data_IF_258571475098
#
_entry.id   IF_258571475098
#
_cell.length_a   1.000
_cell.length_b   1.000
_cell.length_c   1.000
_cell.angle_alpha   90.00
_cell.angle_beta   90.00
_cell.angle_gamma   90.00
#
_symmetry.space_group_name_H-M   'P 1'
#
loop_
_entity.id
_entity.type
_entity.pdbx_description
1 polymer ?
#
# COMPACT_ATOMS: atom_id res chain seq x y z
N UNK A 1 6.29 -4.19 -5.47
CA UNK A 1 5.06 -3.40 -5.87
C UNK A 1 5.61 -2.25 -6.35
N UNK A 2 6.87 -1.95 -4.97
CA UNK A 2 7.15 0.14 -4.98
C UNK A 2 8.61 -0.08 -6.31
N UNK A 3 9.60 -1.05 -6.58
CA UNK A 3 10.53 -1.46 -6.94
C UNK A 3 10.21 -1.73 -8.53
N UNK A 4 9.60 -3.03 -8.65
CA UNK A 4 9.23 -3.27 -9.86
C UNK A 4 7.94 -2.79 -10.58
N UNK A 5 7.32 -2.01 -10.19
CA UNK A 5 5.72 -1.53 -10.86
C UNK A 5 5.23 -0.37 -10.30
N UNK A 6 6.48 0.08 -9.89
CA UNK A 6 6.51 1.85 -9.76
C UNK A 6 5.03 2.53 -8.33
N UNK A 7 4.99 1.51 -7.70
CA UNK A 7 3.30 1.97 -7.00
C UNK A 7 3.53 2.41 -5.54
N UNK A 8 4.71 3.35 -5.81
CA UNK A 8 4.61 3.91 -4.74
C UNK A 8 4.31 5.53 -5.51
N UNK A 9 3.62 6.37 -4.68
CA UNK A 9 3.53 8.03 -4.70
C UNK A 9 4.83 8.55 -4.63
N UNK A 10 5.35 8.17 -3.80
CA UNK A 10 6.54 9.04 -3.39
C UNK A 10 8.10 8.78 -4.85
N UNK A 11 8.21 7.51 -4.60
CA UNK A 11 9.12 7.38 -5.74
C UNK A 11 8.66 7.63 -6.97
N UNK A 12 7.41 7.46 -7.52
CA UNK A 12 6.59 8.13 -8.84
C UNK A 12 6.65 6.51 -9.28
N UNK A 13 6.32 6.68 -10.68
CA UNK A 13 6.09 5.60 -11.55
C UNK A 13 7.54 5.20 -12.28
N UNK A 14 9.03 4.82 -11.56
CA UNK A 14 10.33 4.27 -12.09
C UNK A 14 10.27 2.91 -11.09
N UNK A 15 11.10 2.13 -12.48
CA UNK A 15 11.64 0.85 -12.78
C UNK A 15 12.65 0.95 -12.00
N UNK A 16 12.42 0.57 -10.68
CA UNK A 16 14.12 0.01 -9.70
C UNK A 16 14.64 -1.04 -9.40
N UNK A 17 13.87 -2.33 -10.78
CA UNK A 17 14.27 -3.68 -10.37
C UNK A 17 15.70 -3.78 -10.98
N UNK A 18 16.11 -4.70 -10.59
CA UNK A 18 17.53 -5.09 -11.08
C UNK A 18 16.71 -6.05 -12.58
N UNK A 19 17.77 -5.56 -13.91
CA UNK A 19 17.25 -5.97 -14.83
C UNK A 19 17.44 -6.90 -15.33
N UNK A 20 17.78 -8.36 -14.73
CA UNK A 20 17.93 -9.63 -15.06
C UNK A 20 17.36 -10.66 -14.31
N UNK A 21 15.54 -10.21 -14.55
CA UNK A 21 14.82 -11.39 -13.88
C UNK A 21 14.22 -12.18 -15.27
N UNK A 22 15.20 -12.14 -16.29
CA UNK A 22 15.22 -13.19 -17.47
C UNK A 22 15.79 -14.81 -17.36
N UNK A 23 14.92 -15.83 -18.10
CA UNK A 23 15.17 -16.75 -17.97
C UNK A 23 16.53 -17.18 -18.41
N UNK A 24 17.88 -16.97 -17.35
CA UNK A 24 19.37 -17.14 -17.88
C UNK A 24 19.22 -19.09 -18.10
N UNK A 25 19.22 -19.00 -19.54
CA UNK A 25 19.20 -20.31 -19.72
C UNK A 25 21.00 -21.05 -19.70
N UNK A 26 21.96 -19.89 -19.28
CA UNK A 26 23.47 -20.03 -19.02
C UNK A 26 24.14 -19.81 -17.84
N UNK A 27 23.10 -20.96 -17.10
CA UNK A 27 24.18 -20.75 -15.72
C UNK A 27 24.00 -19.81 -14.65
N UNK A 28 24.08 -20.07 -13.00
CA UNK A 28 24.29 -18.75 -12.18
C UNK A 28 25.17 -17.04 -12.24
N UNK A 29 25.92 -17.32 -13.35
CA UNK A 29 27.20 -16.18 -13.21
C UNK A 29 27.16 -15.17 -14.46
N UNK A 30 26.16 -15.21 -15.23
CA UNK A 30 26.73 -14.04 -16.22
C UNK A 30 25.66 -13.02 -15.75
N UNK A 31 25.32 -12.41 -14.69
CA UNK A 31 25.00 -11.33 -14.05
C UNK A 31 24.72 -10.78 -12.98
N UNK A 32 25.87 -11.18 -12.56
CA UNK A 32 26.19 -10.06 -10.80
C UNK A 32 26.12 -8.58 -11.72
N UNK A 33 24.83 -8.04 -11.50
CA UNK A 33 24.79 -7.04 -11.73
C UNK A 33 24.62 -6.29 -10.08
N UNK A 34 25.49 -5.91 -9.97
CA UNK A 34 25.59 -4.74 -8.59
C UNK A 34 24.72 -3.77 -8.89
N UNK A 35 23.37 -3.80 -7.72
CA UNK A 35 22.06 -2.57 -7.88
C UNK A 35 22.55 -1.41 -7.71
N UNK A 36 22.85 -0.78 -8.83
CA UNK A 36 23.39 1.01 -9.02
C UNK A 36 22.39 1.48 -8.56
N UNK A 37 22.05 1.51 -7.55
CA UNK A 37 21.03 2.87 -6.69
C UNK A 37 21.65 3.51 -5.82
N UNK A 38 21.39 4.71 -5.92
CA UNK A 38 22.07 5.62 -4.66
C UNK A 38 21.54 5.17 -3.37
N UNK A 39 22.23 5.38 -2.30
CA UNK A 39 21.93 5.26 -0.97
C UNK A 39 20.49 5.96 -0.79
N UNK A 40 20.87 6.83 -1.31
CA UNK A 40 19.20 7.50 -0.59
C UNK A 40 18.06 7.11 -1.27
N UNK A 41 18.20 6.74 -2.91
CA UNK A 41 16.93 5.78 -3.27
C UNK A 41 16.71 4.88 -2.37
N UNK A 42 17.39 3.93 -2.12
CA UNK A 42 17.66 2.48 -1.64
C UNK A 42 16.46 3.19 0.08
N UNK A 43 17.37 3.92 0.66
CA UNK A 43 16.54 4.28 2.27
C UNK A 43 15.40 5.04 1.71
N UNK A 44 14.52 5.66 0.63
CA UNK A 44 13.05 5.87 0.07
C UNK A 44 12.55 4.48 -0.17
N UNK A 45 13.00 3.55 -0.66
CA UNK A 45 11.98 2.34 -0.97
C UNK A 45 12.05 1.42 0.03
N UNK A 46 13.03 1.54 1.40
CA UNK A 46 12.71 0.65 2.61
C UNK A 46 11.73 1.60 2.90
N UNK A 47 11.81 3.09 2.97
CA UNK A 47 10.88 3.86 3.63
C UNK A 47 9.05 3.44 3.38
N UNK A 48 8.60 3.07 2.14
CA UNK A 48 7.72 3.12 1.25
C UNK A 48 7.72 1.67 1.83
N UNK A 49 8.28 0.44 1.61
CA UNK A 49 7.99 -0.45 1.65
C UNK A 49 7.46 -1.22 3.22
N UNK A 50 8.29 -0.17 4.53
CA UNK A 50 7.46 0.06 5.81
C UNK A 50 6.22 0.46 5.97
N UNK A 51 6.05 1.55 5.37
CA UNK A 51 4.93 2.34 5.37
C UNK A 51 3.29 1.27 4.35
N UNK A 52 3.58 0.83 3.69
CA UNK A 52 2.97 -0.55 3.24
C UNK A 52 2.50 -1.51 4.21
N UNK A 53 3.67 -1.85 4.74
CA UNK A 53 3.90 -3.40 5.62
C UNK A 53 3.03 -2.72 6.93
N UNK A 54 3.41 -1.70 7.56
CA UNK A 54 2.90 -0.71 8.35
C UNK A 54 1.06 -0.80 8.56
N UNK A 55 0.44 -0.42 7.27
CA UNK A 55 -0.57 -0.05 6.75
C UNK A 55 -1.30 -1.35 6.66
N UNK A 56 -0.85 -2.42 6.07
CA UNK A 56 -1.54 -3.74 6.08
C UNK A 56 -1.54 -4.34 7.26
N UNK A 57 -0.58 -4.45 8.28
CA UNK A 57 -0.57 -4.88 9.88
C UNK A 57 -1.85 -4.00 10.21
N UNK A 58 -2.21 -2.88 10.30
CA UNK A 58 -3.22 -1.96 11.09
C UNK A 58 -4.66 -3.16 10.57
N UNK A 59 -4.58 -2.61 8.94
CA UNK A 59 -5.76 -3.34 8.13
C UNK A 59 -6.23 -4.38 9.07
N UNK A 60 -4.99 -5.26 8.94
CA UNK A 60 -5.27 -6.69 9.19
C UNK A 60 -5.74 -7.15 10.73
N UNK A 61 -4.89 -6.03 11.72
CA UNK A 61 -5.67 -6.07 12.76
C UNK A 61 -6.72 -5.87 13.40
N UNK A 62 -7.60 -4.70 12.51
CA UNK A 62 -8.90 -4.25 12.67
C UNK A 62 -9.78 -5.19 11.68
N UNK A 63 -9.91 -5.63 10.64
CA UNK A 63 -10.29 -6.90 10.02
C UNK A 63 -10.42 -8.32 11.13
N UNK A 64 -9.18 -8.46 11.82
CA UNK A 64 -9.93 -9.74 12.49
C UNK A 64 -10.18 -9.11 13.64
N UNK A 65 -9.91 -8.19 14.78
CA UNK A 65 -11.04 -7.74 15.87
C UNK A 65 -12.42 -7.34 15.29
N UNK A 66 -12.69 -6.90 14.46
CA UNK A 66 -13.86 -6.80 14.14
C UNK A 66 -15.23 -7.85 13.52
N UNK A 67 -14.24 -9.49 13.51
CA UNK A 67 -14.78 -10.51 13.08
C UNK A 67 -14.62 -11.35 14.15
N UNK A 68 -13.96 -11.29 15.15
CA UNK A 68 -13.23 -12.14 16.59
C UNK A 68 -14.25 -13.05 16.68
N UNK A 69 -15.60 -13.34 16.54
CA UNK A 69 -16.23 -13.79 16.91
C UNK A 69 -16.63 -14.75 16.02
N UNK A 70 -16.41 -14.86 15.01
CA UNK A 70 -16.16 -15.64 13.38
C UNK A 70 -14.92 -16.24 13.78
N UNK A 71 -13.94 -15.89 13.64
CA UNK A 71 -12.24 -16.28 14.34
C UNK A 71 -12.61 -17.38 14.84
N UNK A 72 -13.33 -17.15 16.27
CA UNK A 72 -13.14 -18.07 17.43
C UNK A 72 -14.16 -19.34 16.70
N UNK A 73 -15.13 -19.22 16.51
CA UNK A 73 -15.88 -20.23 15.79
C UNK A 73 -15.19 -20.91 14.43
N UNK A 74 -14.04 -20.42 13.99
CA UNK A 74 -13.71 -21.21 12.55
C UNK A 74 -12.38 -21.64 13.84
N UNK A 75 -11.58 -21.20 14.79
CA UNK A 75 -10.60 -22.00 15.27
C UNK A 75 -11.24 -23.32 16.22
N UNK A 76 -12.51 -23.52 16.83
CA UNK A 76 -13.19 -24.93 17.49
C UNK A 76 -13.31 -25.45 16.20
N UNK A 77 -14.02 -25.30 15.11
CA UNK A 77 -14.66 -25.78 13.83
C UNK A 77 -12.78 -26.65 13.77
N UNK A 78 -11.91 -25.52 13.17
CA UNK A 78 -10.66 -26.30 12.78
C UNK A 78 -10.33 -27.52 14.29
N UNK A 79 -10.55 -27.49 15.43
CA UNK A 79 -10.32 -28.58 16.33
C UNK A 79 -10.86 -29.60 15.65
N UNK A 80 -12.18 -29.32 15.13
CA UNK A 80 -12.72 -30.73 15.46
C UNK A 80 -12.33 -31.61 14.23
N UNK A 81 -12.40 -31.15 12.83
CA UNK A 81 -12.54 -31.38 11.64
C UNK A 81 -11.11 -31.51 11.07
N UNK A 82 -10.03 -30.85 11.47
CA UNK A 82 -8.51 -30.98 11.20
C UNK A 82 -8.21 -30.11 10.06
N UNK A 83 -9.15 -30.28 9.02
CA UNK A 83 -9.07 -30.01 7.66
C UNK A 83 -10.50 -29.54 6.80
N UNK A 84 -10.35 -28.14 6.40
CA UNK A 84 -11.62 -27.20 5.97
C UNK A 84 -11.54 -27.31 4.55
N UNK A 85 -12.54 -27.36 3.56
CA UNK A 85 -12.77 -27.08 2.39
C UNK A 85 -13.38 -25.36 2.20
N UNK A 86 -13.12 -24.99 0.96
CA UNK A 86 -13.44 -23.60 0.72
C UNK A 86 -14.88 -23.39 0.64
N UNK A 87 -16.01 -24.79 0.96
CA UNK A 87 -17.31 -24.57 0.71
C UNK A 87 -17.91 -24.59 1.99
N UNK A 88 -16.76 -25.16 3.08
CA UNK A 88 -17.45 -25.27 4.37
C UNK A 88 -17.21 -23.82 5.21
N UNK A 89 -15.86 -23.62 4.58
CA UNK A 89 -15.20 -22.32 5.14
C UNK A 89 -16.11 -21.02 4.38
N UNK A 90 -16.96 -20.76 3.71
CA UNK A 90 -18.30 -20.01 3.15
C UNK A 90 -19.27 -19.93 3.90
N UNK A 91 -19.72 -20.99 4.24
CA UNK A 91 -20.68 -21.47 4.82
C UNK A 91 -20.40 -20.83 6.31
N UNK A 92 -19.71 -20.67 6.92
CA UNK A 92 -19.48 -20.40 8.11
C UNK A 92 -19.42 -18.56 8.15
N UNK A 93 -18.59 -18.44 7.16
CA UNK A 93 -18.89 -16.76 6.93
C UNK A 93 -19.88 -16.15 6.61
N UNK A 94 -20.83 -16.59 5.79
CA UNK A 94 -22.14 -16.44 5.45
C UNK A 94 -22.88 -16.42 6.59
N UNK A 95 -23.09 -17.51 7.36
CA UNK A 95 -23.40 -17.59 8.92
C UNK A 95 -23.12 -16.40 9.59
N UNK A 96 -21.81 -15.28 9.43
CA UNK A 96 -21.23 -15.00 10.64
C UNK A 96 -21.37 -13.69 10.31
N UNK A 97 -21.85 -13.23 8.60
CA UNK A 97 -22.30 -12.00 7.86
C UNK A 97 -22.96 -11.03 8.38
N UNK A 98 -22.51 -10.54 9.90
CA UNK A 98 -23.31 -9.45 10.14
C UNK A 98 -23.23 -8.23 9.57
N UNK A 99 -24.11 -7.68 8.82
CA UNK A 99 -24.33 -6.54 7.64
C UNK A 99 -23.60 -6.64 6.62
N UNK A 100 -23.71 -4.93 6.31
CA UNK A 100 -22.84 -4.65 4.79
C UNK A 100 -21.17 -4.39 5.35
N UNK A 101 -20.30 -5.42 4.87
CA UNK A 101 -18.80 -5.73 4.97
C UNK A 101 -18.82 -4.39 3.98
N UNK A 102 -17.83 -3.22 4.35
CA UNK A 102 -16.88 -2.61 3.32
C UNK A 102 -15.75 -3.52 3.15
N UNK A 103 -15.51 -3.74 2.05
CA UNK A 103 -14.66 -4.96 1.08
C UNK A 103 -13.31 -3.96 1.30
N UNK A 104 -12.50 -4.59 2.47
CA UNK A 104 -10.86 -3.95 2.09
C UNK A 104 -10.82 -3.59 1.29
N UNK A 105 -10.23 -2.38 0.83
CA UNK A 105 -10.20 -1.46 -0.93
C UNK A 105 -10.69 -0.31 -0.69
N UNK A 106 -11.39 0.19 0.39
CA UNK A 106 -11.91 1.17 0.15
C UNK A 106 -11.65 2.23 1.19
N UNK A 107 -10.78 2.06 1.83
CA UNK A 107 -9.89 2.62 3.02
C UNK A 107 -9.36 3.97 1.62
N UNK A 108 -9.81 4.76 1.59
CA UNK A 108 -9.08 5.98 0.90
C UNK A 108 -8.57 6.69 2.32
N UNK A 109 -6.94 6.63 2.43
CA UNK A 109 -6.49 7.76 2.77
C UNK A 109 -6.15 8.97 1.58
N UNK A 110 -7.17 9.46 2.08
CA UNK A 110 -6.88 10.97 1.37
C UNK A 110 -5.65 11.29 0.59
N UNK A 111 -4.85 11.46 -1.01
CA UNK A 111 -3.79 11.78 -0.86
C UNK A 111 -3.57 12.96 -0.25
N UNK A 112 -2.44 13.03 0.10
CA UNK A 112 -2.33 14.66 0.52
C UNK A 112 -1.93 15.72 -0.78
N UNK A 113 -3.00 16.53 -0.66
CA UNK A 113 -3.12 17.48 -1.24
C UNK A 113 -1.70 18.15 -1.89
N UNK A 114 -1.15 18.04 -2.63
CA UNK A 114 -0.14 18.25 -3.53
C UNK A 114 -0.26 19.78 -3.42
N UNK A 115 1.00 20.66 -2.36
CA UNK A 115 1.10 22.16 -2.58
C UNK A 115 0.78 22.66 -3.97
N UNK A 116 0.03 22.95 -4.39
CA UNK A 116 -0.09 24.07 -5.69
C UNK A 116 0.25 25.27 -4.94
N UNK A 117 1.73 25.75 -4.60
CA UNK A 117 2.24 27.16 -4.90
C UNK A 117 2.19 27.43 -6.48
N UNK A 118 1.67 28.65 -7.09
CA UNK A 118 2.28 29.09 -7.97
C UNK A 118 2.07 30.89 -7.53
N UNK A 119 3.29 31.11 -6.95
CA UNK A 119 3.42 32.48 -6.07
C UNK A 119 3.88 33.52 -7.65
N UNK A 120 3.64 34.41 -8.35
CA UNK A 120 4.19 35.81 -9.24
C UNK A 120 3.51 36.59 -9.70
N UNK A 121 3.44 37.45 -9.90
CA UNK A 121 4.05 38.77 -9.01
C UNK A 121 3.83 40.18 -9.58
N UNK A 122 3.98 41.14 -8.90
CA UNK A 122 3.92 42.42 -9.35
C UNK A 122 3.13 43.01 -9.78
N UNK A 123 2.57 44.18 -9.34
CA UNK A 123 2.86 45.65 -8.90
C UNK A 123 2.35 45.95 -10.12
N UNK A 124 1.30 47.30 -9.40
CA UNK A 124 1.54 48.74 -10.13
C UNK A 124 0.93 49.94 -8.97
N UNK A 125 1.44 50.66 -8.85
CA UNK A 125 2.19 52.00 -8.35
C UNK A 125 1.03 52.64 -8.25
N UNK A 126 0.69 54.27 -7.56
CA UNK A 126 0.19 55.33 -7.98
C UNK A 126 -1.33 55.65 -7.98
N UNK A 127 -1.89 56.64 -6.94
CA UNK A 127 -3.00 57.28 -6.82
C UNK A 127 -3.83 57.51 -5.83
N UNK A 128 -3.23 59.06 -5.64
CA UNK A 128 -3.81 59.76 -4.26
C UNK A 128 -5.48 59.70 -4.20
N UNK A 129 -6.40 60.08 -3.36
CA UNK A 129 -7.24 61.04 -3.20
C UNK A 129 -7.93 61.55 -1.72
N UNK A 130 -6.67 61.75 -0.75
CA UNK A 130 -7.82 62.48 0.23
C UNK A 130 -9.55 62.46 0.92
N UNK A 131 -9.82 62.54 1.39
CA UNK A 131 -11.23 62.92 2.75
C UNK A 131 -11.95 62.03 3.44
N UNK A 132 -11.41 62.08 4.71
CA UNK A 132 -12.83 62.62 5.79
C UNK A 132 -11.91 62.16 6.94
#
# INVERSE_FOLDING_TARGET
>A
MVTDFGMSQRMGRVFYGDKNVGPTFLGPQAFRNETVHSAETIREIEIEVKRIIDEASVTVSDVLNSRRELLDHLARDLVEVEVMDSEHLKRILDEHTTGPQIKPGHFHAEPPRGNRGVEESEADESGEASGA
#
